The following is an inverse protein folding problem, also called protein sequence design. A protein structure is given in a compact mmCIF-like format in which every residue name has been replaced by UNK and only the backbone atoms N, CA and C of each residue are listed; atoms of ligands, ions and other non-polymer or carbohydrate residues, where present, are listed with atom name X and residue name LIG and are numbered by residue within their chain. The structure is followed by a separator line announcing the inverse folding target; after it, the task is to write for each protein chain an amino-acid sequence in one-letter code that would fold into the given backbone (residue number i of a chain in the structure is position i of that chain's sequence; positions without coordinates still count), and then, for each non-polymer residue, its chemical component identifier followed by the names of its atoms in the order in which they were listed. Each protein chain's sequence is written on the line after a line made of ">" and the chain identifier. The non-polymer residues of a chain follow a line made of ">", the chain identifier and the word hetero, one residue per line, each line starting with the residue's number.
data_IF_968304973557
#
_entry.id   IF_968304973557
#
_cell.length_a   1.000
_cell.length_b   1.000
_cell.length_c   1.000
_cell.angle_alpha   90.00
_cell.angle_beta   90.00
_cell.angle_gamma   90.00
#
_symmetry.space_group_name_H-M   'P 1'
#
loop_
_entity.id
_entity.type
_entity.pdbx_description
1 polymer ?
#
# COMPACT_ATOMS: atom_id res chain seq x y z
N UNK A 1 -55.78 -14.17 20.74
CA UNK A 1 -54.39 -14.36 20.02
C UNK A 1 -54.01 -13.48 19.25
N UNK A 2 -52.65 -12.56 19.84
CA UNK A 2 -51.76 -11.71 19.40
C UNK A 2 -50.98 -11.82 18.19
N UNK A 3 -51.66 -12.02 17.20
CA UNK A 3 -50.39 -11.72 15.41
C UNK A 3 -49.23 -11.18 15.95
N UNK A 4 -48.15 -11.54 16.83
CA UNK A 4 -46.79 -11.16 16.16
C UNK A 4 -46.20 -11.15 14.73
N UNK A 5 -46.29 -9.64 14.65
CA UNK A 5 -45.34 -9.38 12.77
C UNK A 5 -44.22 -9.49 13.38
N UNK A 6 -43.50 -10.17 13.07
CA UNK A 6 -42.07 -10.53 12.92
C UNK A 6 -41.28 -9.04 11.59
N UNK A 7 -40.61 -8.18 12.57
CA UNK A 7 -40.01 -6.86 11.84
C UNK A 7 -38.67 -7.93 11.17
N UNK A 8 -38.40 -7.88 9.73
CA UNK A 8 -37.09 -8.75 9.26
C UNK A 8 -35.83 -7.77 9.50
N UNK A 9 -34.85 -7.79 9.99
CA UNK A 9 -33.77 -6.83 9.33
C UNK A 9 -33.32 -7.09 8.07
N UNK A 10 -33.63 -6.21 7.43
CA UNK A 10 -33.07 -6.13 5.88
C UNK A 10 -31.39 -6.54 6.00
N UNK A 11 -30.99 -7.70 5.61
CA UNK A 11 -29.31 -7.30 5.78
C UNK A 11 -28.88 -6.43 4.95
N UNK A 12 -28.35 -5.31 5.25
CA UNK A 12 -27.50 -4.27 4.73
C UNK A 12 -26.20 -5.43 3.85
N UNK A 13 -26.11 -4.77 2.60
CA UNK A 13 -25.31 -5.29 1.44
C UNK A 13 -24.52 -4.33 1.91
N UNK A 14 -23.26 -4.43 2.21
CA UNK A 14 -21.94 -3.95 2.15
C UNK A 14 -22.06 -3.73 1.04
N UNK A 15 -21.94 -1.84 0.59
CA UNK A 15 -21.76 -1.27 -0.97
C UNK A 15 -20.17 -1.36 -1.08
N UNK A 16 -19.86 -1.75 -2.41
CA UNK A 16 -18.49 -1.85 -2.96
C UNK A 16 -18.26 -0.17 -3.17
N UNK A 17 -18.98 0.76 -2.63
CA UNK A 17 -19.30 2.02 -3.18
C UNK A 17 -17.57 2.89 -3.15
N UNK A 18 -16.54 1.88 -2.11
CA UNK A 18 -15.43 2.72 -2.16
C UNK A 18 -14.03 2.21 -2.81
N UNK A 19 -14.11 1.66 -4.16
CA UNK A 19 -13.11 0.82 -4.73
C UNK A 19 -13.30 1.65 -6.09
N UNK A 20 -12.03 2.61 -6.23
CA UNK A 20 -11.39 2.53 -7.48
C UNK A 20 -10.21 2.30 -8.55
N UNK A 21 -10.02 2.14 -9.60
CA UNK A 21 -9.32 1.82 -10.56
C UNK A 21 -8.04 2.33 -10.76
N UNK A 22 -6.89 2.67 -10.59
CA UNK A 22 -6.45 3.56 -10.96
C UNK A 22 -6.11 3.76 -12.67
N UNK A 23 -5.91 4.87 -12.82
CA UNK A 23 -5.75 5.38 -14.41
C UNK A 23 -4.45 4.89 -14.81
N UNK A 24 -3.82 4.82 -16.32
CA UNK A 24 -2.45 4.51 -16.85
C UNK A 24 -1.44 5.64 -16.04
N UNK A 25 -1.82 6.30 -15.99
CA UNK A 25 -1.08 7.60 -15.36
C UNK A 25 -1.07 7.12 -13.99
N UNK A 26 -1.74 7.13 -13.43
CA UNK A 26 -1.43 6.85 -11.42
C UNK A 26 -0.91 5.49 -11.58
N UNK A 27 -0.73 4.37 -12.44
CA UNK A 27 -0.32 3.27 -12.41
C UNK A 27 1.32 3.21 -12.83
N UNK A 28 1.61 4.52 -13.98
CA UNK A 28 2.71 4.97 -13.89
C UNK A 28 4.04 4.95 -13.24
N UNK A 29 2.98 5.67 -12.56
CA UNK A 29 3.35 6.48 -11.23
C UNK A 29 3.52 5.79 -10.06
N UNK A 30 2.72 5.19 -9.57
CA UNK A 30 2.85 3.71 -8.77
C UNK A 30 3.98 2.64 -9.41
N UNK A 31 4.60 2.84 -10.11
CA UNK A 31 5.57 1.75 -10.88
C UNK A 31 7.01 2.35 -11.02
N UNK A 32 6.92 4.04 -10.48
CA UNK A 32 8.09 4.36 -10.20
C UNK A 32 8.15 4.57 -9.50
N UNK A 33 7.64 4.73 -8.03
CA UNK A 33 7.81 4.68 -6.57
C UNK A 33 7.88 3.17 -6.30
N UNK A 34 7.53 2.09 -7.40
CA UNK A 34 7.97 1.06 -7.11
C UNK A 34 9.42 0.41 -7.45
N UNK A 35 10.11 1.23 -8.28
CA UNK A 35 11.39 0.67 -8.83
C UNK A 35 12.32 1.63 -8.41
N UNK A 36 11.97 2.58 -7.95
CA UNK A 36 12.62 3.77 -7.15
C UNK A 36 13.70 2.74 -6.71
N UNK A 37 15.17 3.31 -6.13
CA UNK A 37 16.53 2.57 -5.87
C UNK A 37 16.55 3.59 -4.53
N UNK A 38 16.28 3.04 -2.91
CA UNK A 38 16.67 3.79 -2.04
C UNK A 38 17.61 3.18 -1.20
N UNK A 39 18.72 3.98 -1.05
CA UNK A 39 19.68 3.39 -0.29
C UNK A 39 19.17 3.53 1.31
N UNK A 40 19.36 2.17 1.78
CA UNK A 40 19.60 1.89 3.27
C UNK A 40 21.25 1.63 3.74
N UNK A 41 21.16 2.84 4.44
CA UNK A 41 22.75 2.87 5.31
C UNK A 41 22.82 1.35 6.37
N UNK A 42 23.86 0.42 6.29
CA UNK A 42 23.88 0.20 7.28
C UNK A 42 25.03 0.55 8.51
N UNK A 43 24.30 0.24 9.60
CA UNK A 43 24.75 1.14 11.02
C UNK A 43 26.12 0.31 11.27
N UNK A 44 27.25 1.07 11.22
CA UNK A 44 28.79 1.08 11.34
C UNK A 44 29.74 0.82 10.31
N UNK A 45 30.50 -0.72 10.01
CA UNK A 45 31.16 -1.42 8.79
C UNK A 45 30.59 -2.27 7.56
N UNK A 46 28.71 -2.30 8.11
CA UNK A 46 27.98 -2.63 6.99
C UNK A 46 27.81 -2.06 5.74
N UNK A 47 27.67 -2.41 4.41
CA UNK A 47 27.59 -1.46 3.26
C UNK A 47 26.06 -0.30 2.81
N UNK A 48 26.51 0.51 2.48
CA UNK A 48 24.82 0.72 1.92
C UNK A 48 24.49 -0.49 0.67
N UNK A 49 23.01 -0.62 1.18
CA UNK A 49 22.14 -1.36 0.11
C UNK A 49 21.62 -0.69 -1.08
N UNK A 50 21.20 -0.70 -1.82
CA UNK A 50 20.69 -0.32 -2.93
C UNK A 50 19.45 -1.44 -2.80
N UNK A 51 18.45 -0.73 -2.55
CA UNK A 51 17.42 -1.56 -2.33
C UNK A 51 15.69 -1.11 -3.31
N UNK A 52 15.09 -1.83 -3.52
CA UNK A 52 13.52 -1.10 -4.73
C UNK A 52 12.66 -2.35 -3.32
N UNK A 53 11.39 -1.43 -3.64
CA UNK A 53 9.93 -1.76 -3.41
C UNK A 53 9.86 -2.51 -3.07
N UNK A 54 9.81 -2.71 -4.69
CA UNK A 54 9.15 -4.55 -5.60
C UNK A 54 9.70 -5.37 -4.91
N UNK A 55 11.00 -5.39 -4.64
CA UNK A 55 12.17 -6.55 -4.98
C UNK A 55 12.02 -6.76 -3.25
N UNK A 56 11.91 -5.84 -2.18
CA UNK A 56 10.94 -6.08 -0.53
C UNK A 56 10.43 -6.96 -0.44
N UNK A 57 8.93 -6.54 -1.23
CA UNK A 57 8.00 -6.96 -1.32
C UNK A 57 7.98 -8.52 -1.38
N UNK A 58 7.60 -8.89 -3.14
CA UNK A 58 8.31 -10.02 -3.75
C UNK A 58 9.19 -10.70 -2.72
N UNK A 59 10.38 -10.30 -2.11
CA UNK A 59 10.96 -11.06 -0.89
C UNK A 59 10.52 -11.90 0.37
N UNK A 60 9.73 -10.88 0.86
CA UNK A 60 9.17 -11.51 2.13
C UNK A 60 7.92 -12.05 1.79
N UNK A 61 6.95 -11.57 0.60
CA UNK A 61 5.69 -12.41 0.55
C UNK A 61 6.23 -14.00 0.10
N UNK A 62 7.42 -13.91 -0.85
CA UNK A 62 8.14 -15.74 -1.12
C UNK A 62 8.64 -16.27 0.46
N UNK A 63 9.02 -15.44 1.16
CA UNK A 63 9.27 -16.23 2.15
C UNK A 63 8.47 -16.50 3.35
N UNK A 64 7.63 -15.78 3.82
CA UNK A 64 6.12 -16.01 4.29
C UNK A 64 5.27 -16.86 3.90
N UNK A 65 5.41 -17.30 2.33
CA UNK A 65 4.43 -18.46 1.92
C UNK A 65 5.00 -19.48 2.23
N UNK A 66 6.74 -19.83 1.85
CA UNK A 66 7.38 -20.71 2.01
C UNK A 66 7.66 -21.21 3.64
N UNK A 67 7.24 -20.62 4.52
CA UNK A 67 6.86 -20.48 5.71
C UNK A 67 5.40 -21.05 6.37
N UNK A 68 4.68 -21.23 5.23
CA UNK A 68 3.19 -21.85 5.43
C UNK A 68 2.60 -20.91 5.86
N UNK A 69 2.89 -19.79 5.52
CA UNK A 69 1.81 -18.12 6.08
C UNK A 69 1.45 -17.91 4.38
N UNK A 70 0.16 -17.85 4.67
CA UNK A 70 -0.87 -16.92 3.34
C UNK A 70 -0.64 -15.86 3.49
N UNK A 71 0.06 -15.07 2.37
CA UNK A 71 -0.28 -13.51 2.19
C UNK A 71 -1.63 -13.46 1.13
N UNK A 72 -2.56 -12.88 1.67
CA UNK A 72 -3.90 -12.72 0.81
C UNK A 72 -3.85 -11.46 -0.13
N UNK A 73 -2.59 -9.87 0.59
CA UNK A 73 -2.82 -9.09 -0.24
C UNK A 73 -1.67 -8.20 0.74
N UNK A 74 -0.98 -7.16 -0.63
CA UNK A 74 -0.31 -6.46 -0.22
C UNK A 74 -0.65 -5.22 -0.55
N UNK A 75 -0.73 -4.56 0.41
CA UNK A 75 -0.80 -2.31 -0.03
C UNK A 75 -0.36 -1.66 0.36
N UNK A 76 -0.12 -0.56 -0.57
CA UNK A 76 0.78 0.80 -0.22
C UNK A 76 -0.15 1.82 0.28
N UNK A 77 0.09 2.24 1.53
CA UNK A 77 0.04 3.04 2.25
C UNK A 77 0.22 3.93 2.38
N UNK A 78 -0.45 5.29 3.32
CA UNK A 78 -0.12 6.54 3.79
C UNK A 78 0.28 7.97 2.49
N UNK A 79 1.16 8.58 2.60
CA UNK A 79 1.10 9.71 1.95
C UNK A 79 1.50 9.57 0.43
N UNK A 80 2.40 8.17 0.66
CA UNK A 80 2.92 8.08 -0.85
C UNK A 80 1.33 7.13 -1.88
N UNK A 81 0.75 6.66 -1.09
CA UNK A 81 -0.51 6.35 -2.14
C UNK A 81 -1.10 7.55 -2.08
N UNK A 82 -1.62 8.74 -1.47
CA UNK A 82 -1.70 9.95 -2.00
C UNK A 82 -1.03 9.93 -3.01
N UNK A 83 0.38 10.21 -3.26
CA UNK A 83 1.38 10.85 -4.11
C UNK A 83 0.95 9.65 -5.21
N UNK A 84 0.40 8.46 -5.47
CA UNK A 84 0.14 8.03 -6.35
C UNK A 84 -1.17 8.44 -7.32
N UNK A 85 -1.80 9.00 -6.26
CA UNK A 85 -3.30 9.17 -6.81
C UNK A 85 -3.75 10.25 -7.29
N UNK A 86 -2.63 11.58 -6.44
CA UNK A 86 -3.32 13.09 -7.03
C UNK A 86 -1.58 13.35 -7.58
N UNK A 87 -2.18 14.02 -8.38
CA UNK A 87 -0.56 14.47 -9.71
C UNK A 87 -0.69 16.03 -9.10
N UNK A 88 0.38 16.63 -7.91
CA UNK A 88 0.98 18.14 -7.95
C UNK A 88 0.65 18.93 -8.92
N UNK A 89 0.53 19.22 -9.38
CA UNK A 89 0.50 19.93 -10.95
C UNK A 89 1.45 21.45 -10.56
N UNK A 90 2.18 21.74 -9.35
CA UNK A 90 2.57 22.39 -8.66
C UNK A 90 4.02 22.11 -7.59
N UNK A 91 4.30 21.10 -7.68
CA UNK A 91 5.50 21.03 -6.87
C UNK A 91 7.00 20.20 -7.64
N UNK A 92 7.92 21.92 -8.20
CA UNK A 92 8.82 22.26 -8.48
C UNK A 92 9.79 20.30 -7.55
N UNK A 93 10.47 19.63 -7.86
CA UNK A 93 11.23 18.18 -8.02
C UNK A 93 12.10 18.65 -6.36
N UNK A 94 12.30 19.98 -6.14
CA UNK A 94 13.07 20.42 -4.84
C UNK A 94 12.96 20.40 -3.69
N UNK A 95 11.53 19.84 -3.35
CA UNK A 95 10.90 19.28 -1.81
C UNK A 95 10.73 17.78 -1.95
N UNK A 96 11.51 16.96 -2.55
CA UNK A 96 11.03 15.59 -1.97
C UNK A 96 11.70 15.17 -0.45
N UNK A 97 10.93 15.88 0.70
CA UNK A 97 11.13 15.39 1.81
C UNK A 97 10.92 13.71 1.66
N UNK A 98 11.82 13.17 1.32
CA UNK A 98 11.82 11.70 1.21
C UNK A 98 11.17 10.82 2.57
N UNK A 99 10.76 11.52 2.92
CA UNK A 99 10.04 10.59 4.68
C UNK A 99 8.92 10.38 4.18
N UNK A 100 8.41 9.32 3.26
CA UNK A 100 7.78 8.31 3.42
C UNK A 100 7.72 7.49 4.72
N UNK A 101 6.86 8.04 5.26
CA UNK A 101 6.78 7.37 6.84
C UNK A 101 6.81 5.94 6.59
N UNK A 102 7.54 5.15 6.47
CA UNK A 102 7.15 3.65 6.96
C UNK A 102 6.51 3.46 8.57
N UNK A 103 5.97 2.45 8.55
CA UNK A 103 5.43 2.34 9.78
C UNK A 103 3.90 2.45 10.08
N UNK A 104 2.81 1.55 9.94
CA UNK A 104 2.54 0.97 11.09
C UNK A 104 1.95 -0.58 10.67
N UNK A 105 2.46 -1.60 10.68
CA UNK A 105 1.89 -2.42 11.02
C UNK A 105 0.61 -2.59 11.74
N UNK A 106 -0.97 -2.66 11.42
CA UNK A 106 -1.78 -2.83 12.71
C UNK A 106 -2.53 -4.35 12.43
N UNK A 107 -2.50 -4.83 13.60
CA UNK A 107 -2.99 -6.38 13.63
C UNK A 107 -4.42 -6.65 13.42
#
# INVERSE_FOLDING_TARGET
>A
MKKKKCNSPSAKSKSLESVSVLTWEQVSRLNEVLTEVVPVHGRGNFPTLEVRLKDIVARVRSRLELSGIRVKDVRLNGSTASHVLVQDIGWSYKDLDKRGTLLMLSS
#
